data_IF_696960445025
#
_entry.id   IF_696960445025
#
_cell.length_a   1.000
_cell.length_b   1.000
_cell.length_c   1.000
_cell.angle_alpha   90.00
_cell.angle_beta   90.00
_cell.angle_gamma   90.00
#
_symmetry.space_group_name_H-M   'P 1'
#
loop_
_entity.id
_entity.type
_entity.pdbx_description
1 polymer ?
#
# COMPACT_ATOMS: atom_id res chain seq x y z
N UNK A 1 31.17 4.53 7.60
CA UNK A 1 32.40 3.62 7.27
C UNK A 1 31.36 2.74 7.57
N UNK A 2 31.59 1.04 7.74
CA UNK A 2 31.47 0.44 8.14
C UNK A 2 32.32 -0.18 9.88
N UNK A 3 32.03 -0.38 11.04
CA UNK A 3 32.53 -0.28 12.11
C UNK A 3 32.36 -1.38 12.66
N UNK A 4 33.27 -2.38 13.60
CA UNK A 4 32.84 -3.65 14.64
C UNK A 4 31.57 -3.59 15.30
N UNK A 5 30.58 -4.08 15.55
CA UNK A 5 29.60 -4.63 16.21
C UNK A 5 29.97 -4.85 17.62
N UNK A 6 29.21 -3.92 18.90
CA UNK A 6 29.15 -4.21 19.82
C UNK A 6 28.49 -4.99 20.11
N UNK A 7 28.66 -5.79 21.61
CA UNK A 7 28.06 -6.56 21.86
C UNK A 7 27.78 -6.29 23.96
N UNK A 8 27.29 -6.86 25.05
CA UNK A 8 27.22 -7.07 26.20
C UNK A 8 29.16 -7.87 26.48
N UNK A 9 29.28 -7.08 27.72
CA UNK A 9 30.67 -7.08 27.71
C UNK A 9 32.13 -6.08 26.99
N UNK A 10 31.73 -5.56 25.91
CA UNK A 10 32.21 -4.98 25.47
C UNK A 10 32.74 -3.48 26.07
N UNK A 11 33.68 -2.71 26.04
CA UNK A 11 34.27 -1.92 26.83
C UNK A 11 33.28 -0.31 26.66
N UNK A 12 32.84 0.30 27.27
CA UNK A 12 32.21 1.67 27.35
C UNK A 12 32.97 2.72 28.03
N UNK A 13 33.65 3.53 27.34
CA UNK A 13 34.60 4.82 27.89
C UNK A 13 33.27 5.72 28.48
N UNK A 14 33.38 6.03 30.02
CA UNK A 14 32.58 7.15 29.94
C UNK A 14 33.31 8.48 30.68
N UNK A 15 32.79 9.42 30.38
CA UNK A 15 33.69 10.61 31.02
C UNK A 15 33.36 11.04 31.89
N UNK A 16 31.98 10.53 32.83
CA UNK A 16 32.11 11.09 34.26
C UNK A 16 32.97 10.57 35.12
N UNK A 17 33.47 11.58 36.30
CA UNK A 17 34.25 11.34 37.06
C UNK A 17 33.75 10.36 38.12
N UNK A 18 34.96 8.99 38.27
CA UNK A 18 34.99 8.29 39.21
C UNK A 18 34.02 6.29 37.95
N UNK A 19 33.45 7.10 36.98
CA UNK A 19 32.99 5.62 36.22
C UNK A 19 33.64 5.16 34.94
N UNK A 20 34.66 5.85 34.79
CA UNK A 20 36.01 5.36 33.65
C UNK A 20 35.46 4.09 32.74
N UNK A 21 36.09 3.31 32.29
CA UNK A 21 35.93 2.00 31.32
C UNK A 21 35.00 1.36 32.19
N UNK A 22 33.90 0.99 31.38
CA UNK A 22 33.31 0.14 31.88
C UNK A 22 31.91 -0.97 30.70
N UNK A 23 31.64 -2.08 31.34
CA UNK A 23 31.48 -2.84 29.87
C UNK A 23 29.87 -2.81 29.89
N UNK A 24 29.77 -2.97 28.95
CA UNK A 24 27.93 -3.05 28.12
C UNK A 24 27.37 -4.03 28.93
N UNK A 25 26.50 -3.83 29.94
CA UNK A 25 25.45 -4.43 30.53
C UNK A 25 24.45 -5.69 30.49
N UNK A 26 23.85 -4.70 29.68
CA UNK A 26 22.50 -5.72 28.67
C UNK A 26 22.90 -5.03 27.28
N UNK A 27 21.99 -6.66 26.23
CA UNK A 27 22.02 -6.71 25.16
C UNK A 27 21.04 -7.02 25.09
N UNK A 28 20.92 -7.94 23.10
CA UNK A 28 19.13 -8.60 22.75
C UNK A 28 19.67 -9.94 23.42
N UNK A 29 18.22 -10.39 23.03
CA UNK A 29 18.07 -11.58 24.00
C UNK A 29 18.39 -12.95 23.00
N UNK A 30 17.88 -12.89 21.93
CA UNK A 30 18.53 -13.67 21.18
C UNK A 30 19.44 -13.28 20.20
N UNK A 31 19.56 -12.20 20.10
CA UNK A 31 20.61 -12.00 18.78
C UNK A 31 22.14 -12.03 19.61
N UNK A 32 23.25 -13.01 19.02
CA UNK A 32 23.97 -13.23 19.27
C UNK A 32 25.50 -12.78 18.59
N UNK A 33 26.62 -12.11 18.53
CA UNK A 33 27.76 -12.10 17.90
C UNK A 33 28.77 -12.22 18.58
N UNK A 34 29.50 -13.46 18.28
CA UNK A 34 30.93 -14.03 18.70
C UNK A 34 30.62 -15.10 19.76
N UNK A 35 29.08 -15.39 20.02
CA UNK A 35 28.41 -15.73 21.42
C UNK A 35 27.95 -15.17 22.52
N UNK A 36 28.41 -13.48 22.28
CA UNK A 36 27.81 -12.63 23.01
C UNK A 36 26.79 -11.69 22.55
N UNK A 37 25.76 -11.26 23.37
CA UNK A 37 24.54 -10.77 23.01
C UNK A 37 25.16 -9.74 22.75
N UNK A 38 24.16 -9.20 21.51
CA UNK A 38 24.04 -7.97 20.52
C UNK A 38 23.85 -6.63 21.05
N UNK A 39 24.60 -5.53 21.55
CA UNK A 39 23.96 -4.14 22.13
C UNK A 39 23.92 -3.47 20.94
N UNK A 40 22.47 -2.67 21.59
CA UNK A 40 21.58 -1.87 20.59
C UNK A 40 21.37 -0.58 21.11
N UNK A 41 20.55 0.31 20.54
CA UNK A 41 19.95 1.42 21.03
C UNK A 41 19.32 0.98 22.70
N UNK A 42 19.22 1.92 23.49
CA UNK A 42 19.12 1.71 24.85
C UNK A 42 19.27 0.54 25.62
N UNK A 43 20.42 -0.14 25.42
CA UNK A 43 21.25 -0.99 26.19
C UNK A 43 21.86 -0.55 27.21
N UNK A 44 22.02 -0.72 28.48
CA UNK A 44 23.16 0.02 29.32
C UNK A 44 23.92 -0.79 29.65
N UNK A 45 24.73 0.47 30.10
CA UNK A 45 26.51 0.36 30.61
C UNK A 45 26.64 0.23 32.05
N UNK A 46 26.83 -0.64 32.79
CA UNK A 46 27.34 -0.96 34.04
C UNK A 46 27.00 0.20 34.68
N UNK A 47 27.81 1.88 34.60
CA UNK A 47 27.77 2.80 35.02
C UNK A 47 26.50 3.62 34.87
N UNK A 48 25.36 2.98 34.44
CA UNK A 48 24.10 3.45 34.34
C UNK A 48 23.63 4.18 33.11
N UNK A 49 25.11 4.29 31.84
CA UNK A 49 25.17 5.25 30.86
C UNK A 49 23.89 4.39 29.91
N UNK A 50 23.03 4.45 29.43
CA UNK A 50 22.48 3.89 27.78
C UNK A 50 22.87 4.48 26.78
N UNK A 51 22.85 3.19 25.91
CA UNK A 51 23.26 3.46 24.30
C UNK A 51 22.11 4.22 23.70
N UNK A 52 22.86 5.64 23.51
CA UNK A 52 21.77 6.19 22.31
C UNK A 52 22.04 6.90 21.15
N UNK A 53 23.59 7.29 20.63
CA UNK A 53 23.95 8.19 19.66
C UNK A 53 24.84 7.17 18.75
N UNK A 54 25.30 7.67 17.44
CA UNK A 54 26.51 7.04 16.96
C UNK A 54 25.95 5.10 16.69
N UNK A 55 24.74 5.57 16.63
CA UNK A 55 24.23 3.98 16.33
C UNK A 55 24.18 3.67 14.66
N UNK A 56 23.81 2.20 14.37
CA UNK A 56 23.89 2.16 12.67
C UNK A 56 22.38 2.76 12.41
N UNK A 57 22.47 3.41 11.68
CA UNK A 57 20.81 3.84 10.81
C UNK A 57 20.45 3.00 9.86
N UNK A 58 20.81 1.52 9.72
CA UNK A 58 20.41 0.69 8.79
C UNK A 58 20.41 -0.38 9.44
N UNK A 59 20.97 -0.82 10.17
CA UNK A 59 20.65 -2.35 10.85
C UNK A 59 20.22 -1.97 11.91
N UNK A 60 19.32 -3.58 12.15
CA UNK A 60 18.28 -3.09 13.19
C UNK A 60 18.32 -4.47 14.11
N UNK A 61 18.41 -4.84 15.18
CA UNK A 61 18.48 -6.20 15.98
C UNK A 61 17.50 -5.79 17.33
N UNK A 62 16.57 -6.92 16.56
CA UNK A 62 14.82 -6.85 17.36
C UNK A 62 14.25 -5.41 17.55
N UNK A 63 14.00 -4.54 16.52
CA UNK A 63 13.64 -3.56 15.98
C UNK A 63 14.39 -2.16 16.84
N UNK A 64 15.41 -2.76 17.36
CA UNK A 64 16.15 -1.56 17.77
C UNK A 64 17.61 -1.40 16.98
N UNK A 65 18.26 0.62 16.90
CA UNK A 65 19.82 0.41 16.31
C UNK A 65 20.35 -0.35 16.47
N UNK A 66 21.14 -1.17 15.91
CA UNK A 66 22.18 -1.94 16.36
C UNK A 66 23.81 -0.63 16.67
N UNK A 67 24.23 -1.44 17.62
CA UNK A 67 25.27 -0.57 17.99
C UNK A 67 26.90 -1.08 17.79
N UNK A 68 27.85 -0.34 17.56
CA UNK A 68 29.32 -0.14 16.95
C UNK A 68 30.35 0.15 17.80
N UNK A 69 31.25 0.14 17.58
CA UNK A 69 32.81 0.92 18.27
C UNK A 69 32.12 2.50 18.20
N UNK A 70 32.49 3.81 19.17
CA UNK A 70 32.03 4.86 18.96
C UNK A 70 30.75 5.11 18.99
N UNK A 71 29.45 4.15 19.24
CA UNK A 71 28.12 4.61 19.69
C UNK A 71 28.33 4.96 20.78
N UNK A 72 27.77 6.13 21.18
CA UNK A 72 27.56 6.90 22.37
C UNK A 72 26.43 6.85 23.26
N UNK A 73 26.40 7.00 24.54
CA UNK A 73 25.71 6.76 25.68
C UNK A 73 25.05 8.23 26.02
N UNK A 74 24.22 8.07 26.86
CA UNK A 74 23.55 9.09 27.88
C UNK A 74 24.56 9.94 28.43
N UNK A 75 25.75 9.40 29.11
CA UNK A 75 26.97 9.88 29.50
C UNK A 75 27.99 10.89 28.65
N UNK A 76 27.50 10.89 27.87
CA UNK A 76 28.43 11.31 26.95
C UNK A 76 29.62 10.49 26.38
N UNK A 77 30.06 9.21 26.97
CA UNK A 77 31.00 8.19 26.42
C UNK A 77 30.53 7.68 25.34
N UNK A 78 31.64 6.97 24.58
CA UNK A 78 31.65 6.02 23.67
C UNK A 78 31.54 4.49 24.03
N UNK A 79 31.36 3.68 23.20
CA UNK A 79 31.97 2.19 23.35
C UNK A 79 32.91 2.18 22.36
N UNK A 80 34.22 1.43 23.05
CA UNK A 80 35.81 1.82 22.35
C UNK A 80 36.42 0.44 22.24
N UNK A 81 35.71 -0.63 22.39
CA UNK A 81 35.41 -2.47 21.46
C UNK A 81 34.58 -2.91 21.07
N UNK A 82 34.39 -4.00 20.33
CA UNK A 82 33.62 -4.53 19.59
C UNK A 82 34.13 -5.99 19.07
N UNK A 83 33.04 -6.39 18.55
CA UNK A 83 33.20 -8.26 17.70
C UNK A 83 34.61 -7.99 16.49
N UNK A 84 35.10 -8.38 16.62
CA UNK A 84 36.44 -9.11 15.89
C UNK A 84 35.58 -10.07 14.34
N UNK A 85 34.35 -10.12 14.00
CA UNK A 85 34.25 -10.75 12.69
C UNK A 85 33.15 -9.98 12.24
N UNK A 86 32.08 -9.15 13.50
CA UNK A 86 31.08 -9.09 12.69
C UNK A 86 31.28 -7.26 12.21
N UNK A 87 31.11 -6.86 11.52
CA UNK A 87 31.09 -5.95 11.13
C UNK A 87 30.06 -5.08 10.40
N UNK A 88 29.36 -3.57 10.67
CA UNK A 88 28.15 -3.66 10.42
C UNK A 88 28.59 -2.05 9.77
N UNK A 89 27.57 -1.95 8.75
CA UNK A 89 27.60 -1.18 7.94
C UNK A 89 26.72 -0.22 8.16
N UNK A 90 26.39 1.46 7.91
CA UNK A 90 25.15 2.61 7.79
C UNK A 90 24.90 3.10 6.80
N UNK A 91 25.38 2.59 5.48
CA UNK A 91 24.95 2.72 3.64
C UNK A 91 24.58 1.63 3.16
N UNK A 92 23.11 1.67 2.38
CA UNK A 92 22.88 0.95 1.35
C UNK A 92 22.98 1.86 0.33
N UNK A 93 22.88 1.30 -0.99
CA UNK A 93 21.96 1.31 -1.91
C UNK A 93 20.80 0.82 -2.38
N UNK A 94 19.24 1.59 -2.07
CA UNK A 94 18.54 0.70 -2.10
C UNK A 94 18.06 0.30 -3.18
N UNK A 95 17.60 -0.61 -4.30
CA UNK A 95 17.18 -1.06 -5.58
C UNK A 95 16.20 -0.11 -5.73
N UNK A 96 16.32 0.17 -7.14
CA UNK A 96 14.78 0.61 -7.26
C UNK A 96 13.39 0.06 -7.41
N UNK A 97 12.40 0.31 -6.89
CA UNK A 97 11.23 -0.78 -6.25
C UNK A 97 10.42 -0.19 -7.78
N UNK A 98 9.88 -1.39 -8.49
CA UNK A 98 9.10 -1.58 -9.36
C UNK A 98 7.97 -2.25 -8.92
N UNK A 99 6.60 -1.33 -8.67
CA UNK A 99 5.98 -1.89 -8.58
C UNK A 99 5.04 -2.85 -9.28
N UNK A 100 4.27 -3.67 -8.44
CA UNK A 100 3.85 -4.75 -10.27
C UNK A 100 2.69 -3.75 -10.85
N UNK A 101 2.85 -4.08 -12.12
CA UNK A 101 1.44 -3.78 -12.91
C UNK A 101 0.28 -4.19 -12.59
N UNK A 102 -0.82 -3.34 -12.76
CA UNK A 102 -1.88 -3.75 -12.10
C UNK A 102 -2.25 -4.34 -13.12
N UNK A 103 -3.25 -5.53 -12.97
CA UNK A 103 -3.83 -6.70 -13.58
C UNK A 103 -4.53 -5.53 -14.47
N UNK A 104 -4.03 -5.23 -15.99
CA UNK A 104 -5.48 -4.81 -16.75
C UNK A 104 -5.77 -6.38 -17.33
N UNK A 105 -7.17 -6.84 -17.41
CA UNK A 105 -7.49 -7.56 -17.69
C UNK A 105 -8.82 -8.02 -17.02
N UNK A 106 -9.24 -8.08 -15.99
CA UNK A 106 -11.13 -8.15 -15.27
C UNK A 106 -11.40 -7.06 -15.68
N UNK A 107 -11.75 -6.64 -16.99
CA UNK A 107 -13.05 -5.80 -17.55
C UNK A 107 -14.34 -6.12 -16.61
N UNK A 108 -14.27 -5.74 -15.47
CA UNK A 108 -15.67 -6.05 -14.96
C UNK A 108 -16.90 -5.97 -15.62
N UNK A 109 -17.99 -6.37 -16.35
CA UNK A 109 -18.87 -6.36 -17.10
C UNK A 109 -20.18 -6.69 -16.37
N UNK A 110 -21.35 -5.88 -16.38
CA UNK A 110 -22.71 -6.15 -16.50
C UNK A 110 -23.33 -6.28 -17.98
N UNK A 111 -24.21 -7.32 -18.00
CA UNK A 111 -24.98 -7.43 -19.29
C UNK A 111 -26.02 -7.70 -19.31
N UNK A 112 -27.02 -7.44 -20.14
CA UNK A 112 -28.72 -7.96 -20.08
C UNK A 112 -28.98 -8.23 -21.45
N UNK A 113 -30.06 -8.84 -21.66
CA UNK A 113 -30.50 -9.46 -23.22
C UNK A 113 -31.94 -9.65 -22.79
N UNK A 114 -32.80 -9.22 -23.67
CA UNK A 114 -34.09 -9.13 -23.80
C UNK A 114 -34.11 -10.57 -24.61
N UNK A 115 -35.11 -11.61 -24.40
CA UNK A 115 -35.14 -13.11 -24.84
C UNK A 115 -36.28 -13.20 -25.71
N UNK A 116 -36.47 -11.98 -26.51
CA UNK A 116 -37.43 -11.56 -27.64
C UNK A 116 -36.91 -12.01 -28.70
N UNK A 117 -37.89 -12.66 -30.06
CA UNK A 117 -37.67 -12.95 -31.10
C UNK A 117 -37.29 -11.55 -31.90
N UNK A 118 -38.36 -10.59 -31.74
CA UNK A 118 -38.19 -9.17 -32.00
C UNK A 118 -36.88 -8.59 -32.15
N UNK A 119 -36.22 -7.80 -33.00
CA UNK A 119 -35.15 -6.98 -32.78
C UNK A 119 -35.16 -5.60 -31.70
N UNK A 120 -34.26 -5.50 -30.94
CA UNK A 120 -34.20 -4.43 -29.78
C UNK A 120 -32.90 -3.30 -30.29
N UNK A 121 -32.23 -3.82 -31.63
CA UNK A 121 -31.00 -3.07 -31.73
C UNK A 121 -31.90 -1.64 -31.58
N UNK A 122 -30.26 -0.69 -31.51
CA UNK A 122 -30.65 0.92 -31.77
C UNK A 122 -31.54 1.39 -30.03
N UNK A 123 -32.34 0.18 -28.94
CA UNK A 123 -33.01 0.53 -28.10
C UNK A 123 -31.53 1.38 -27.02
N UNK A 124 -32.04 2.71 -26.49
CA UNK A 124 -31.30 2.92 -25.90
C UNK A 124 -31.59 2.78 -24.43
N UNK A 125 -30.69 2.55 -23.28
CA UNK A 125 -31.28 2.32 -21.93
C UNK A 125 -29.95 2.89 -20.87
N UNK A 126 -30.17 3.12 -19.76
CA UNK A 126 -29.33 3.73 -18.84
C UNK A 126 -28.99 2.40 -17.47
N UNK A 127 -28.11 1.69 -17.24
CA UNK A 127 -28.08 1.38 -15.52
C UNK A 127 -27.56 2.05 -14.79
N UNK A 128 -28.18 1.80 -13.56
CA UNK A 128 -27.88 2.79 -12.30
C UNK A 128 -27.61 1.65 -11.26
N UNK A 129 -25.90 1.64 -10.97
CA UNK A 129 -25.62 1.22 -9.94
C UNK A 129 -25.91 1.47 -8.52
N UNK A 130 -25.44 0.41 -7.31
CA UNK A 130 -25.33 0.59 -5.61
C UNK A 130 -24.50 1.32 -4.88
N UNK A 131 -23.68 1.93 -5.82
CA UNK A 131 -22.53 3.25 -5.54
C UNK A 131 -23.35 4.02 -6.13
N UNK A 132 -24.32 4.12 -6.36
CA UNK A 132 -25.13 5.84 -7.38
C UNK A 132 -24.27 5.96 -8.30
N UNK A 133 -23.45 5.41 -9.54
CA UNK A 133 -23.07 5.57 -10.06
C UNK A 133 -23.88 5.17 -11.71
N UNK A 134 -23.55 5.59 -13.01
CA UNK A 134 -25.27 5.38 -13.87
C UNK A 134 -23.86 5.08 -15.14
N UNK A 135 -24.34 4.30 -16.16
CA UNK A 135 -24.00 4.10 -17.42
C UNK A 135 -25.03 4.03 -18.73
N UNK A 136 -24.86 5.06 -19.90
CA UNK A 136 -25.83 4.52 -20.51
C UNK A 136 -25.48 3.33 -21.34
N UNK A 137 -25.89 2.64 -22.42
CA UNK A 137 -25.97 1.53 -23.37
C UNK A 137 -27.24 1.63 -24.31
N UNK A 138 -26.81 0.75 -25.63
CA UNK A 138 -27.84 0.92 -26.57
C UNK A 138 -27.65 -0.97 -26.86
N UNK A 139 -28.99 -1.79 -27.28
CA UNK A 139 -29.21 -2.83 -27.11
C UNK A 139 -28.32 -2.89 -29.06
N UNK A 140 -27.74 -4.58 -29.37
CA UNK A 140 -27.30 -4.58 -30.13
C UNK A 140 -28.08 -5.64 -31.08
N UNK A 141 -27.46 -6.23 -32.15
CA UNK A 141 -28.45 -7.12 -32.80
C UNK A 141 -28.96 -8.10 -32.40
N UNK A 142 -27.99 -8.63 -31.36
CA UNK A 142 -28.58 -9.97 -30.43
C UNK A 142 -29.33 -9.94 -29.21
N UNK A 143 -30.29 -8.61 -29.41
CA UNK A 143 -30.52 -7.60 -27.87
C UNK A 143 -30.02 -7.87 -26.70
N UNK A 144 -28.72 -7.61 -26.84
CA UNK A 144 -27.48 -7.37 -25.48
C UNK A 144 -27.26 -6.38 -25.42
N UNK A 145 -26.88 -6.04 -24.18
CA UNK A 145 -26.43 -4.06 -23.92
C UNK A 145 -25.20 -4.68 -22.77
N UNK A 146 -24.15 -4.47 -22.96
CA UNK A 146 -22.87 -4.73 -22.03
C UNK A 146 -22.26 -3.66 -21.46
N UNK A 147 -22.17 -3.28 -20.55
CA UNK A 147 -21.57 -2.10 -19.45
C UNK A 147 -19.92 -2.50 -19.41
N UNK A 148 -19.30 -1.53 -19.75
CA UNK A 148 -17.80 -2.09 -19.68
C UNK A 148 -16.98 -1.54 -18.12
N UNK A 149 -16.61 -2.03 -17.33
CA UNK A 149 -15.96 -1.77 -16.44
C UNK A 149 -16.91 -0.53 -15.37
N UNK A 150 -18.05 -1.27 -14.63
CA UNK A 150 -18.75 0.02 -13.77
C UNK A 150 -18.02 -0.38 -12.31
N UNK A 151 -18.15 0.63 -12.05
CA UNK A 151 -17.67 1.33 -10.86
C UNK A 151 -18.43 0.62 -9.60
N UNK A 152 -19.74 0.03 -9.75
CA UNK A 152 -20.59 -0.49 -8.88
C UNK A 152 -20.71 -1.97 -9.39
N UNK A 153 -20.81 -3.08 -8.60
CA UNK A 153 -20.72 -4.57 -8.80
C UNK A 153 -22.28 -5.02 -8.82
N UNK A 154 -23.39 -4.54 -8.62
CA UNK A 154 -25.01 -4.84 -8.74
C UNK A 154 -25.36 -3.08 -9.52
N UNK A 155 -25.79 -4.02 -10.43
CA UNK A 155 -26.98 -2.61 -11.76
C UNK A 155 -28.16 -3.46 -10.71
N UNK A 156 -28.53 -2.13 -9.87
CA UNK A 156 -30.04 -1.76 -9.12
C UNK A 156 -30.89 -1.48 -10.11
N UNK A 157 -31.35 -0.92 -11.27
CA UNK A 157 -31.99 -0.37 -12.21
C UNK A 157 -31.67 -0.11 -13.83
N UNK A 158 -32.28 -1.59 -14.38
CA UNK A 158 -31.99 -0.64 -15.96
C UNK A 158 -33.11 0.15 -16.40
N UNK A 159 -32.67 1.14 -16.52
CA UNK A 159 -33.75 2.34 -17.05
C UNK A 159 -34.34 2.30 -18.83
N UNK A 160 -35.00 2.25 -19.26
CA UNK A 160 -35.32 2.26 -20.83
C UNK A 160 -35.27 3.72 -21.11
N UNK A 161 -34.98 4.14 -22.38
CA UNK A 161 -35.64 5.61 -22.72
C UNK A 161 -36.86 5.64 -23.18
N UNK A 162 -37.60 6.19 -22.93
CA UNK A 162 -39.09 6.67 -23.68
C UNK A 162 -39.14 6.77 -24.59
N UNK A 163 -39.41 6.18 -26.00
CA UNK A 163 -39.35 6.78 -27.48
C UNK A 163 -40.44 7.65 -27.59
N UNK A 164 -39.82 9.36 -27.70
CA UNK A 164 -40.72 10.23 -27.83
C UNK A 164 -41.69 9.72 -28.77
N UNK A 165 -43.22 9.21 -28.86
CA UNK A 165 -44.04 9.14 -29.53
C UNK A 165 -44.39 10.43 -30.35
N UNK A 166 -43.43 10.01 -31.56
CA UNK A 166 -44.05 11.09 -33.09
C UNK A 166 -45.30 11.19 -32.79
N UNK A 167 -45.37 11.99 -32.82
CA UNK A 167 -47.67 12.90 -32.71
C UNK A 167 -48.11 12.23 -34.08
N UNK A 168 -49.16 10.67 -33.35
CA UNK A 168 -50.23 10.11 -34.31
C UNK A 168 -50.74 11.22 -34.35
N UNK A 169 -50.38 11.72 -35.68
CA UNK A 169 -51.54 12.51 -36.55
C UNK A 169 -52.60 12.21 -36.11
N UNK A 170 -53.63 12.71 -35.39
CA UNK A 170 -55.02 12.04 -35.03
C UNK A 170 -55.55 11.39 -36.37
N UNK A 171 -56.05 10.59 -36.55
CA UNK A 171 -57.45 9.61 -37.73
C UNK A 171 -58.00 10.93 -37.76
N UNK A 172 -58.48 11.79 -37.55
CA UNK A 172 -59.46 12.84 -37.71
C UNK A 172 -58.62 14.00 -38.61
N UNK A 173 -57.07 13.85 -38.27
CA UNK A 173 -56.58 15.10 -39.61
C UNK A 173 -56.51 14.24 -40.50
N UNK A 174 -56.03 13.07 -40.53
CA UNK A 174 -56.10 12.59 -41.58
C UNK A 174 -57.49 12.47 -42.78
N UNK A 175 -58.69 11.93 -41.92
CA UNK A 175 -59.77 12.11 -42.56
C UNK A 175 -60.75 13.74 -43.08
N UNK A 176 -59.78 14.45 -42.29
CA UNK A 176 -60.06 16.06 -42.94
C UNK A 176 -60.11 16.23 -44.25
N UNK A 177 -58.28 16.11 -44.10
CA UNK A 177 -57.35 15.98 -45.68
C UNK A 177 -58.28 15.45 -46.62
N UNK A 178 -58.88 14.42 -46.36
CA UNK A 178 -59.46 13.79 -47.57
C UNK A 178 -60.42 14.70 -48.24
N UNK A 179 -61.60 14.85 -47.48
CA UNK A 179 -62.69 15.31 -47.41
C UNK A 179 -62.77 16.81 -48.43
N UNK A 180 -61.91 17.54 -47.66
CA UNK A 180 -61.67 19.15 -48.07
C UNK A 180 -61.03 19.33 -49.52
N UNK A 181 -59.86 18.42 -49.75
CA UNK A 181 -59.48 18.99 -51.03
C UNK A 181 -57.74 18.47 -50.39
#
# INVERSE_FOLDING_TARGET
MAKPAARKSDPYSCPLPGHGTNPIATGSPDVFFDGLSAARQGDTCTCGSALSSGLSSTVFINGKNAATIDSGGTHGGVVVGGSGTVIIGSTHTPCEFVPPSLLAGYASWIGFRIPAEESYEGLSCTAHFEDGSSLPGVFDKDNAVKFSNPSGKTCVMLKFEEQASAEALSLTESLLNTILG
#
